data_IF_889789584526
#
_entry.id   IF_889789584526
#
_cell.length_a   1.000
_cell.length_b   1.000
_cell.length_c   1.000
_cell.angle_alpha   90.00
_cell.angle_beta   90.00
_cell.angle_gamma   90.00
#
_symmetry.space_group_name_H-M   'P 1'
#
loop_
_entity.id
_entity.type
_entity.pdbx_description
1 polymer ?
#
# COMPACT_ATOMS: atom_id res chain seq x y z
N UNK A 1 33.92 18.63 -6.52
CA UNK A 1 34.84 17.81 -6.05
C UNK A 1 34.55 16.38 -5.07
N UNK A 2 33.81 15.32 -5.96
CA UNK A 2 33.62 14.28 -5.84
C UNK A 2 34.49 13.09 -4.61
N UNK A 3 34.25 13.19 -3.52
CA UNK A 3 35.52 12.25 -2.77
C UNK A 3 35.41 10.51 -2.74
N UNK A 4 35.16 10.40 -3.66
CA UNK A 4 34.35 9.20 -4.33
C UNK A 4 35.61 8.34 -4.75
N UNK A 5 37.30 8.91 -5.25
CA UNK A 5 38.12 7.92 -5.37
C UNK A 5 38.77 7.69 -4.97
N UNK A 6 38.95 7.93 -3.26
CA UNK A 6 39.70 7.88 -2.67
C UNK A 6 39.72 6.62 -1.54
N UNK A 7 38.58 5.52 -1.32
CA UNK A 7 38.48 4.39 -1.35
C UNK A 7 37.97 3.36 -2.21
N UNK A 8 38.60 3.42 -3.48
CA UNK A 8 37.78 2.40 -4.38
C UNK A 8 39.55 2.11 -5.33
N UNK A 9 39.87 1.30 -5.81
CA UNK A 9 40.63 0.50 -6.41
C UNK A 9 40.83 1.44 -7.60
N UNK A 10 41.27 2.57 -8.35
CA UNK A 10 41.87 2.71 -9.38
C UNK A 10 41.91 2.26 -11.09
N UNK A 11 41.67 0.93 -10.50
CA UNK A 11 41.76 -0.12 -11.61
C UNK A 11 40.31 -0.61 -12.20
N UNK A 12 39.41 -1.08 -10.49
CA UNK A 12 38.70 -2.49 -10.90
C UNK A 12 37.14 -1.26 -10.67
N UNK A 13 37.52 -0.30 -9.89
CA UNK A 13 36.67 0.69 -9.37
C UNK A 13 35.80 -0.04 -7.91
N UNK A 14 36.41 -0.97 -7.78
CA UNK A 14 35.51 -2.07 -6.20
C UNK A 14 36.10 -0.78 -4.90
N UNK A 15 35.31 -0.46 -3.97
CA UNK A 15 35.50 -0.43 -2.69
C UNK A 15 36.49 -1.45 -2.23
N UNK A 16 37.76 -0.60 -1.64
CA UNK A 16 38.41 -0.86 -1.01
C UNK A 16 38.03 -2.05 0.43
N UNK A 17 38.51 -3.27 0.81
CA UNK A 17 38.06 -3.87 2.12
C UNK A 17 39.21 -4.39 2.53
N UNK A 18 39.42 -4.80 4.24
CA UNK A 18 40.46 -5.08 5.03
C UNK A 18 40.76 -6.86 4.26
N UNK A 19 40.04 -7.71 4.07
CA UNK A 19 40.27 -9.19 3.35
C UNK A 19 40.93 -9.25 1.97
N UNK A 20 39.68 -8.88 1.08
CA UNK A 20 40.11 -9.31 -0.30
C UNK A 20 40.38 -8.01 -1.40
N UNK A 21 40.18 -6.81 -1.11
CA UNK A 21 40.48 -5.23 -1.45
C UNK A 21 40.91 -4.87 -0.58
N UNK A 22 42.01 -5.13 -0.51
CA UNK A 22 43.36 -4.50 0.52
C UNK A 22 43.99 -3.00 -0.50
N UNK A 23 43.76 -2.41 0.12
CA UNK A 23 44.33 -1.20 -0.73
C UNK A 23 46.11 -1.07 -0.57
N UNK A 24 46.52 -1.29 -1.83
CA UNK A 24 48.12 -1.34 -2.20
C UNK A 24 48.75 0.37 -2.32
N UNK A 25 49.60 0.80 -1.59
CA UNK A 25 49.99 1.84 -2.22
C UNK A 25 51.40 2.02 -3.13
N UNK A 26 50.98 2.08 -4.35
CA UNK A 26 52.00 2.24 -5.34
C UNK A 26 53.37 3.50 -4.53
N UNK A 27 54.22 3.59 -5.30
CA UNK A 27 55.47 4.89 -4.95
C UNK A 27 55.09 6.14 -5.33
N UNK A 28 53.92 6.29 -6.22
CA UNK A 28 53.47 7.24 -6.56
C UNK A 28 52.13 7.68 -5.48
N UNK A 29 52.05 6.89 -4.72
CA UNK A 29 50.97 7.09 -4.39
C UNK A 29 49.06 6.81 -4.07
N UNK A 30 49.05 6.51 -5.89
CA UNK A 30 48.08 5.65 -6.10
C UNK A 30 47.71 4.52 -5.43
N UNK A 31 46.72 4.10 -4.80
CA UNK A 31 46.16 3.03 -4.19
C UNK A 31 45.28 1.72 -5.37
N UNK A 32 45.85 0.67 -5.26
CA UNK A 32 45.12 -0.54 -6.10
C UNK A 32 44.52 -1.23 -5.64
N UNK A 33 44.06 -2.05 -5.36
CA UNK A 33 43.44 -3.53 -4.45
C UNK A 33 44.43 -4.76 -4.86
N UNK A 34 44.71 -5.32 -3.86
CA UNK A 34 45.51 -6.66 -3.86
C UNK A 34 45.48 -7.55 -5.21
N UNK A 35 44.35 -7.68 -5.49
CA UNK A 35 44.26 -8.83 -6.56
C UNK A 35 44.18 -7.92 -8.26
N UNK A 36 44.30 -6.88 -8.05
CA UNK A 36 44.29 -5.98 -9.18
C UNK A 36 45.93 -5.64 -9.19
N UNK A 37 46.32 -5.43 -7.98
CA UNK A 37 48.54 -5.59 -8.53
C UNK A 37 48.89 -6.46 -8.78
N UNK A 38 48.32 -7.92 -7.86
CA UNK A 38 48.27 -9.53 -8.80
C UNK A 38 48.43 -9.24 -10.04
N UNK A 39 46.79 -9.49 -10.84
CA UNK A 39 46.93 -9.18 -12.18
C UNK A 39 47.90 -8.34 -13.00
N UNK A 40 47.79 -7.06 -12.39
CA UNK A 40 49.05 -6.58 -13.54
C UNK A 40 50.18 -6.91 -12.89
N UNK A 41 51.02 -7.45 -12.37
CA UNK A 41 52.35 -7.89 -12.18
C UNK A 41 52.64 -9.53 -13.14
N UNK A 42 51.03 -10.02 -13.39
CA UNK A 42 51.22 -11.07 -14.07
C UNK A 42 51.04 -10.77 -15.68
N UNK A 43 50.63 -9.76 -15.84
CA UNK A 43 50.54 -9.31 -17.25
C UNK A 43 51.87 -8.64 -17.60
N UNK A 44 52.27 -8.71 -17.00
CA UNK A 44 53.66 -7.71 -16.91
C UNK A 44 53.87 -6.14 -16.83
N UNK A 45 53.32 -5.82 -16.36
CA UNK A 45 52.53 -4.30 -16.37
C UNK A 45 53.12 -4.08 -14.99
N UNK A 46 54.53 -3.07 -15.09
CA UNK A 46 54.94 -2.62 -14.04
C UNK A 46 55.19 -1.20 -13.95
N UNK A 47 54.02 0.05 -14.32
CA UNK A 47 53.82 1.18 -14.16
C UNK A 47 52.19 1.53 -13.83
N UNK A 48 52.19 2.64 -12.74
CA UNK A 48 51.21 3.27 -12.25
C UNK A 48 49.86 3.87 -13.40
N UNK A 49 49.28 3.45 -13.88
CA UNK A 49 47.91 3.62 -14.86
C UNK A 49 47.64 5.17 -14.91
N UNK A 50 47.70 5.84 -13.52
CA UNK A 50 47.30 7.09 -14.12
C UNK A 50 47.94 7.97 -14.32
N UNK A 51 49.25 7.74 -13.55
CA UNK A 51 50.74 8.30 -13.88
C UNK A 51 51.81 8.17 -14.55
N UNK A 52 51.78 6.50 -14.69
CA UNK A 52 52.98 6.06 -15.49
C UNK A 52 54.14 5.23 -14.60
N UNK A 53 54.34 5.83 -13.32
CA UNK A 53 55.15 5.91 -12.68
C UNK A 53 55.47 4.44 -12.09
N UNK A 54 56.86 3.70 -12.86
CA UNK A 54 57.22 2.70 -12.20
C UNK A 54 57.57 2.41 -11.42
N UNK A 55 56.80 0.63 -11.01
CA UNK A 55 57.42 0.36 -9.87
C UNK A 55 58.26 -1.29 -9.85
N UNK A 56 58.78 -1.51 -9.14
CA UNK A 56 59.57 -2.45 -9.07
C UNK A 56 58.75 -3.88 -7.90
N UNK A 57 58.23 -4.71 -8.21
CA UNK A 57 57.25 -5.50 -7.52
C UNK A 57 57.26 -6.76 -8.01
N UNK A 58 57.19 -8.47 -7.16
CA UNK A 58 57.64 -9.37 -8.14
C UNK A 58 56.12 -10.26 -7.32
N UNK A 59 55.68 -9.59 -6.40
CA UNK A 59 54.09 -10.09 -6.18
C UNK A 59 53.42 -8.91 -5.66
N UNK A 60 52.09 -8.96 -5.68
CA UNK A 60 51.05 -7.89 -4.44
C UNK A 60 51.85 -7.53 -2.86
N UNK A 61 52.57 -8.53 -2.89
CA UNK A 61 52.73 -8.31 -1.24
C UNK A 61 53.93 -7.47 -1.11
N UNK A 62 54.66 -7.15 -2.40
CA UNK A 62 56.11 -6.24 -2.55
C UNK A 62 55.61 -5.01 -2.44
N UNK A 63 54.13 -4.90 -2.78
CA UNK A 63 53.65 -3.23 -2.17
C UNK A 63 53.10 -3.60 -0.84
N UNK A 64 53.32 -2.38 -0.37
CA UNK A 64 52.86 -1.87 0.77
C UNK A 64 51.19 -1.73 1.12
N UNK A 65 50.91 -2.37 1.87
CA UNK A 65 49.07 -2.06 2.15
C UNK A 65 49.38 -0.26 2.48
N UNK A 66 48.60 0.17 2.01
CA UNK A 66 47.45 1.74 2.59
C UNK A 66 47.23 1.52 3.74
N UNK A 67 47.79 1.48 5.30
CA UNK A 67 47.17 0.99 6.62
C UNK A 67 46.26 2.92 6.52
N UNK A 68 46.81 3.63 5.78
CA UNK A 68 45.64 4.99 6.33
C UNK A 68 44.47 4.96 5.62
N UNK A 69 44.19 4.25 4.34
CA UNK A 69 43.08 4.18 3.77
C UNK A 69 42.26 3.16 4.40
N UNK A 70 42.78 1.72 4.84
CA UNK A 70 42.05 0.51 5.12
C UNK A 70 41.91 1.04 6.81
N UNK A 71 42.45 1.66 7.95
CA UNK A 71 42.18 2.25 8.61
C UNK A 71 40.60 3.11 8.48
N UNK A 72 40.87 4.32 7.46
CA UNK A 72 39.42 4.81 7.02
C UNK A 72 38.35 4.25 6.77
N UNK A 73 38.76 3.02 5.77
CA UNK A 73 37.50 1.93 5.50
C UNK A 73 36.74 1.06 7.06
N UNK A 74 37.39 0.84 7.79
CA UNK A 74 36.90 0.59 9.24
C UNK A 74 36.35 1.29 9.85
N UNK A 75 36.77 2.75 9.96
CA UNK A 75 36.06 3.97 10.55
C UNK A 75 35.06 4.38 10.14
N UNK A 76 35.02 3.85 8.56
CA UNK A 76 33.48 4.55 8.16
C UNK A 76 32.29 3.32 8.22
N UNK A 77 32.99 1.99 8.23
CA UNK A 77 32.04 0.63 8.21
C UNK A 77 31.48 0.71 9.82
N UNK A 78 32.34 1.48 11.07
CA UNK A 78 31.74 1.07 11.67
C UNK A 78 30.84 2.61 12.08
N UNK A 79 31.05 3.51 11.26
CA UNK A 79 30.45 4.89 11.70
C UNK A 79 28.78 4.32 11.20
N UNK A 80 28.98 3.53 9.69
CA UNK A 80 27.73 3.49 9.14
C UNK A 80 27.02 2.77 10.08
N UNK A 81 27.76 1.60 10.57
CA UNK A 81 26.82 0.73 11.57
C UNK A 81 26.26 1.74 12.96
N UNK A 82 27.12 2.56 13.07
CA UNK A 82 26.34 3.28 14.55
C UNK A 82 25.52 4.06 14.23
N UNK A 83 25.41 4.87 12.65
CA UNK A 83 24.37 5.90 12.28
C UNK A 83 23.38 4.58 12.87
N UNK A 84 23.21 3.20 11.80
CA UNK A 84 22.06 2.62 11.60
C UNK A 84 21.21 2.17 13.05
N UNK A 85 22.06 1.61 14.04
CA UNK A 85 21.73 1.18 15.13
C UNK A 85 21.03 2.98 15.88
N UNK A 86 21.79 3.77 15.66
CA UNK A 86 20.83 4.99 15.91
C UNK A 86 19.70 5.18 15.39
N UNK A 87 19.29 5.05 14.06
CA UNK A 87 18.33 5.11 13.72
C UNK A 87 17.07 3.70 13.76
N UNK A 88 17.72 3.00 13.66
CA UNK A 88 16.83 1.76 14.51
C UNK A 88 16.15 1.72 15.62
N UNK A 89 17.33 2.24 16.70
CA UNK A 89 16.48 2.85 18.07
C UNK A 89 15.48 3.34 18.19
N UNK A 90 15.01 4.46 16.86
CA UNK A 90 14.15 5.11 16.67
C UNK A 90 12.96 5.11 15.78
N UNK A 91 13.13 3.64 15.80
CA UNK A 91 11.91 3.04 14.71
C UNK A 91 10.95 1.96 15.76
N UNK A 92 11.86 1.61 17.03
CA UNK A 92 10.84 1.16 18.01
C UNK A 92 9.88 1.25 18.46
N UNK A 93 9.91 2.76 19.08
CA UNK A 93 9.36 3.67 19.55
C UNK A 93 8.01 4.39 18.37
N UNK A 94 8.65 4.29 17.72
CA UNK A 94 7.30 4.52 16.48
C UNK A 94 6.44 3.50 16.66
N UNK A 95 6.86 2.53 16.22
CA UNK A 95 6.14 1.10 15.88
C UNK A 95 4.82 1.03 16.73
N UNK A 96 5.66 0.79 18.40
CA UNK A 96 4.81 0.71 19.66
C UNK A 96 3.78 2.18 19.06
N UNK A 97 4.27 2.79 19.06
CA UNK A 97 2.78 4.58 19.29
C UNK A 97 1.60 4.27 18.24
N UNK A 98 2.15 3.52 16.61
CA UNK A 98 1.67 3.60 15.26
C UNK A 98 0.79 2.31 16.01
N UNK A 99 1.05 1.19 16.56
CA UNK A 99 0.24 0.24 16.49
C UNK A 99 -0.64 0.26 17.87
N UNK A 100 -0.38 1.05 18.73
CA UNK A 100 -1.72 1.37 19.83
C UNK A 100 -2.47 2.38 19.20
N UNK A 101 -2.35 3.05 17.94
CA UNK A 101 -3.47 4.15 16.94
C UNK A 101 -3.97 2.99 16.29
N UNK A 102 -3.13 2.28 15.66
CA UNK A 102 -4.08 1.36 14.54
C UNK A 102 -4.78 0.58 15.59
N UNK A 103 -4.69 -0.24 16.41
CA UNK A 103 -5.62 -1.00 17.47
C UNK A 103 -6.66 -0.12 17.72
N UNK A 104 -6.32 0.72 18.59
CA UNK A 104 -7.73 1.61 18.97
C UNK A 104 -8.73 1.80 17.45
N UNK A 105 -7.90 2.46 16.51
CA UNK A 105 -8.66 3.11 15.28
C UNK A 105 -9.64 1.48 14.90
N UNK A 106 -8.96 0.12 14.97
CA UNK A 106 -9.97 -0.75 14.55
C UNK A 106 -11.05 -1.61 15.31
N UNK A 107 -10.48 -1.00 16.67
CA UNK A 107 -11.88 -1.66 17.73
C UNK A 107 -13.21 -0.57 17.74
N UNK A 108 -12.55 1.10 16.95
CA UNK A 108 -13.52 1.72 16.77
C UNK A 108 -14.55 1.08 15.76
N UNK A 109 -13.59 1.06 14.77
CA UNK A 109 -13.95 0.47 13.29
C UNK A 109 -15.59 -0.73 13.69
N UNK A 110 -14.72 -1.89 14.19
CA UNK A 110 -15.59 -2.90 14.57
C UNK A 110 -17.06 -2.90 15.06
N UNK A 111 -16.45 -1.84 15.89
CA UNK A 111 -18.00 -1.43 16.73
C UNK A 111 -18.86 -0.54 15.80
N UNK A 112 -18.65 0.18 14.87
CA UNK A 112 -19.64 0.95 14.06
C UNK A 112 -20.03 0.00 13.09
N UNK A 113 -19.02 -1.07 13.11
CA UNK A 113 -19.83 -2.51 11.80
C UNK A 113 -20.85 -2.99 12.28
N UNK A 114 -21.16 -3.52 13.58
CA UNK A 114 -21.87 -3.82 14.35
C UNK A 114 -23.05 -3.59 14.56
N UNK A 115 -23.02 -1.81 14.50
CA UNK A 115 -24.01 -0.99 14.97
C UNK A 115 -24.33 -0.75 13.25
N UNK A 116 -23.64 -0.59 12.21
CA UNK A 116 -24.43 -1.00 10.83
C UNK A 116 -25.50 -2.07 10.46
N UNK A 117 -24.31 -3.05 11.00
CA UNK A 117 -25.84 -4.50 10.87
C UNK A 117 -26.81 -4.38 11.48
N UNK A 118 -26.94 -4.14 12.58
CA UNK A 118 -27.98 -4.28 13.54
C UNK A 118 -29.33 -2.71 12.53
N UNK A 119 -28.92 -1.90 12.47
CA UNK A 119 -29.63 -0.90 11.51
C UNK A 119 -29.89 -1.71 10.11
N UNK A 120 -29.32 -2.13 9.60
CA UNK A 120 -29.59 -2.52 7.96
C UNK A 120 -30.78 -3.81 8.46
N UNK A 121 -30.61 -4.76 9.69
CA UNK A 121 -31.44 -5.63 10.24
C UNK A 121 -32.60 -4.66 10.33
N UNK A 122 -33.04 -3.83 10.94
CA UNK A 122 -33.83 -2.94 11.22
C UNK A 122 -35.25 -2.54 10.22
N UNK A 123 -33.68 -1.83 8.76
CA UNK A 123 -34.78 -1.42 7.56
C UNK A 123 -35.18 -2.44 6.99
N UNK A 124 -34.79 -3.69 7.15
CA UNK A 124 -35.16 -4.70 6.44
C UNK A 124 -36.26 -5.48 6.97
N UNK A 125 -36.77 -4.70 8.42
CA UNK A 125 -37.81 -5.76 8.89
C UNK A 125 -38.88 -4.65 8.93
N UNK A 126 -38.52 -3.03 8.90
CA UNK A 126 -39.63 -2.24 8.74
C UNK A 126 -39.97 -2.27 7.26
N UNK A 127 -39.39 -2.65 6.42
CA UNK A 127 -39.69 -2.29 4.90
C UNK A 127 -40.41 -3.63 4.90
N UNK A 128 -40.02 -4.84 5.14
CA UNK A 128 -41.59 -5.96 4.86
C UNK A 128 -42.41 -5.87 5.79
N UNK A 129 -42.51 -5.00 6.82
CA UNK A 129 -43.77 -4.81 7.46
C UNK A 129 -44.22 -3.61 6.53
N UNK A 130 -44.11 -2.73 6.26
CA UNK A 130 -44.49 -2.09 5.07
C UNK A 130 -44.52 -2.45 3.86
N UNK A 131 -44.73 -3.10 3.42
CA UNK A 131 -44.54 -3.58 2.09
C UNK A 131 -46.20 -4.86 2.52
N UNK A 132 -46.03 -5.40 3.73
CA UNK A 132 -47.06 -6.34 3.91
C UNK A 132 -48.99 -4.98 3.92
N UNK A 133 -48.13 -4.56 4.85
CA UNK A 133 -49.42 -2.99 4.84
C UNK A 133 -49.41 -2.16 3.70
N UNK A 134 -48.62 -2.56 2.46
CA UNK A 134 -48.93 -1.97 1.29
C UNK A 134 -50.00 -2.57 0.64
N UNK A 135 -49.83 -4.16 0.72
CA UNK A 135 -50.66 -5.53 -0.05
C UNK A 135 -52.22 -5.05 0.50
N UNK A 136 -52.34 -4.94 1.77
CA UNK A 136 -54.07 -4.60 2.59
C UNK A 136 -54.23 -3.97 1.97
N UNK A 137 -53.70 -2.64 1.90
CA UNK A 137 -54.33 -1.59 1.83
C UNK A 137 -54.66 -1.19 0.13
N UNK A 138 -54.01 -2.50 -1.14
CA UNK A 138 -54.13 -2.57 -2.40
C UNK A 138 -55.39 -3.83 -2.35
N UNK A 139 -55.60 -4.33 -1.54
CA UNK A 139 -56.42 -5.62 -1.93
C UNK A 139 -58.23 -4.77 -1.41
N UNK A 140 -57.64 -4.06 -0.39
CA UNK A 140 -59.13 -3.31 0.13
C UNK A 140 -59.66 -2.10 -0.68
N UNK A 141 -58.64 -1.54 -1.42
CA UNK A 141 -58.97 -1.17 -2.30
C UNK A 141 -59.45 -1.42 -4.07
N UNK A 142 -58.90 -2.47 -4.45
CA UNK A 142 -59.52 -3.41 -5.52
C UNK A 142 -61.38 -3.78 -5.11
N UNK A 143 -61.35 -4.27 -3.54
CA UNK A 143 -62.69 -4.71 -3.37
C UNK A 143 -63.80 -3.54 -3.14
N UNK A 144 -62.98 -2.33 -2.23
CA UNK A 144 -64.03 -0.94 -2.36
C UNK A 144 -64.24 -0.87 -3.80
N UNK A 145 -63.90 -0.72 -5.20
CA UNK A 145 -64.23 -0.62 -6.42
C UNK A 145 -64.98 -1.18 -6.82
N UNK A 146 -64.71 -3.04 -6.70
CA UNK A 146 -65.72 -3.75 -7.31
C UNK A 146 -66.88 -3.16 -6.73
N UNK A 147 -67.01 -3.15 -4.98
CA UNK A 147 -68.18 -2.70 -4.15
C UNK A 147 -68.90 -1.32 -4.84
N UNK A 148 -68.34 -0.26 -5.44
CA UNK A 148 -68.90 0.97 -6.12
C UNK A 148 -69.36 0.58 -7.45
N UNK A 149 -68.76 -0.31 -8.37
CA UNK A 149 -69.30 -0.93 -9.92
C UNK A 149 -70.55 -1.36 -9.57
N UNK A 150 -70.62 -2.08 -8.30
CA UNK A 150 -72.08 -2.95 -8.42
C UNK A 150 -72.89 -1.90 -7.45
N UNK A 151 -72.88 -1.16 -6.83
CA UNK A 151 -73.95 -0.30 -6.68
C UNK A 151 -74.06 0.80 -7.74
N UNK A 152 -73.19 0.91 -8.59
CA UNK A 152 -73.59 1.62 -9.95
C UNK A 152 -74.77 1.05 -10.66
N UNK A 153 -74.54 -0.43 -11.39
CA UNK A 153 -75.03 -1.55 -11.64
C UNK A 153 -76.89 -1.26 -11.40
N UNK A 154 -76.74 -1.53 -9.62
CA UNK A 154 -78.08 -1.63 -9.36
C UNK A 154 -78.59 -0.40 -9.69
N UNK A 155 -77.89 0.86 -9.15
CA UNK A 155 -78.56 2.18 -9.28
C UNK A 155 -79.63 2.49 -11.13
N UNK A 156 -78.66 2.41 -11.62
CA UNK A 156 -79.17 2.28 -13.31
C UNK A 156 -80.27 0.97 -13.60
N UNK A 157 -80.22 -0.31 -13.01
CA UNK A 157 -81.14 -0.87 -13.19
C UNK A 157 -82.87 -0.32 -12.36
N UNK A 158 -82.80 0.54 -11.46
CA UNK A 158 -83.69 0.83 -10.89
C UNK A 158 -84.45 1.52 -11.54
N UNK A 159 -83.57 2.48 -12.01
CA UNK A 159 -84.43 3.97 -12.67
C UNK A 159 -84.44 3.45 -14.36
N UNK A 160 -84.32 2.14 -14.78
CA UNK A 160 -84.95 1.54 -15.93
C UNK A 160 -86.56 1.07 -15.37
N UNK A 161 -86.69 0.65 -14.38
CA UNK A 161 -88.08 -0.05 -13.98
C UNK A 161 -89.56 1.12 -13.62
N UNK A 162 -88.69 2.50 -13.31
CA UNK A 162 -89.58 3.14 -12.68
C UNK A 162 -90.38 3.82 -13.89
N UNK A 163 -89.72 3.88 -15.19
CA UNK A 163 -90.72 4.70 -16.58
C UNK A 163 -91.44 3.55 -17.29
N UNK A 164 -91.93 2.31 -16.61
CA UNK A 164 -92.13 1.90 -17.50
C UNK A 164 -94.31 1.75 -16.69
N UNK A 165 -94.40 1.93 -15.72
CA UNK A 165 -95.55 2.07 -14.81
C UNK A 165 -96.49 3.37 -15.08
N UNK A 166 -95.90 4.47 -15.33
CA UNK A 166 -96.87 5.74 -15.62
C UNK A 166 -97.28 5.90 -17.35
N UNK A 167 -98.42 4.89 -17.68
CA UNK A 167 -99.07 4.73 -19.15
C UNK A 167 -100.31 4.44 -19.36
N UNK A 168 -100.90 4.78 -18.58
CA UNK A 168 -102.73 4.56 -18.65
C UNK A 168 -103.15 5.33 -17.68
N UNK A 169 -103.89 6.74 -18.42
CA UNK A 169 -105.03 7.33 -17.65
C UNK A 169 -106.11 6.64 -18.51
N UNK A 170 -107.39 5.91 -17.71
CA UNK A 170 -108.43 6.71 -17.52
C UNK A 170 -109.57 7.81 -18.71
N UNK A 171 -110.37 7.42 -19.03
CA UNK A 171 -111.32 7.87 -19.79
C UNK A 171 -112.61 6.42 -20.02
N UNK A 172 -113.38 6.30 -19.77
CA UNK A 172 -114.82 7.15 -19.97
C UNK A 172 -115.61 7.09 -21.00
#
# INVERSE_FOLDING_TARGET
MTVDSSIKCIKCEEEFNSISHRPKALPCSHNMCTPCIENYIESNMKECIVCNKAFDATSAEDIPVNTAVENLIVCISQFKVDILKKYMGRLEPNTSILNKYVSNKTEIITKNEEQVQILQKDIEDDTKTKDEALKDITENKIMSDEIKEYIEKINTENDGNINSVNGSEVDA
#
